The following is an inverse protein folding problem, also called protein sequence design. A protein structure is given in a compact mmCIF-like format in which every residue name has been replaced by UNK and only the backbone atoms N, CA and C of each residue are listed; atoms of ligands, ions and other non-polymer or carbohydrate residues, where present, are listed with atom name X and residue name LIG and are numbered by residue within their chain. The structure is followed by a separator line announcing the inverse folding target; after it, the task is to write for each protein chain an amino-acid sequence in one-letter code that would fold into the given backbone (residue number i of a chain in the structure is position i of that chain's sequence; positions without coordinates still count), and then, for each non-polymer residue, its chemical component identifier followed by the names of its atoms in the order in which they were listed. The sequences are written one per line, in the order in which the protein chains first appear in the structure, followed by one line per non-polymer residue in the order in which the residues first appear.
data_IF_097645753446
#
_entry.id   IF_097645753446
#
_cell.length_a   1.000
_cell.length_b   1.000
_cell.length_c   1.000
_cell.angle_alpha   90.00
_cell.angle_beta   90.00
_cell.angle_gamma   90.00
#
_symmetry.space_group_name_H-M   'P 1'
#
loop_
_entity.id
_entity.type
_entity.pdbx_description
1 polymer ?
#
# COMPACT_ATOMS: atom_id res chain seq x y z
N UNK A 1 -39.12 20.53 -26.97
CA UNK A 1 -37.85 19.69 -26.66
C UNK A 1 -36.79 20.31 -25.25
N UNK A 2 -37.59 19.82 -24.09
CA UNK A 2 -36.18 19.73 -22.84
C UNK A 2 -35.91 18.59 -22.85
N UNK A 3 -34.60 19.22 -22.74
CA UNK A 3 -33.59 18.07 -22.18
C UNK A 3 -33.56 17.72 -20.47
N UNK A 4 -33.84 16.54 -20.24
CA UNK A 4 -33.53 16.10 -19.04
C UNK A 4 -32.26 15.82 -18.68
N UNK A 5 -31.23 16.64 -18.12
CA UNK A 5 -30.12 16.57 -17.41
C UNK A 5 -30.10 15.18 -17.01
N UNK A 6 -29.62 14.42 -17.29
CA UNK A 6 -29.31 12.92 -16.46
C UNK A 6 -28.63 13.42 -15.44
N UNK A 7 -29.43 12.85 -13.94
CA UNK A 7 -28.54 13.16 -13.16
C UNK A 7 -27.65 11.84 -12.58
N UNK A 8 -26.05 13.01 -12.40
CA UNK A 8 -24.63 11.84 -11.49
C UNK A 8 -25.22 11.52 -10.12
N UNK A 9 -25.64 10.14 -10.92
CA UNK A 9 -26.41 9.13 -9.56
C UNK A 9 -25.92 7.69 -10.19
N UNK A 10 -24.64 7.80 -11.14
CA UNK A 10 -24.27 6.58 -11.22
C UNK A 10 -23.00 7.05 -10.51
N UNK A 11 -22.90 6.68 -8.72
CA UNK A 11 -21.39 5.89 -8.81
C UNK A 11 -21.05 5.13 -9.15
N UNK A 12 -20.14 4.82 -9.78
CA UNK A 12 -19.29 3.86 -10.51
C UNK A 12 -19.23 2.39 -9.41
N UNK A 13 -19.58 1.04 -10.31
CA UNK A 13 -19.29 0.17 -8.61
C UNK A 13 -17.40 0.13 -9.43
N UNK A 14 -17.07 1.36 -9.28
CA UNK A 14 -15.62 1.28 -9.13
C UNK A 14 -14.80 0.08 -8.78
N UNK A 15 -14.28 -0.58 -9.32
CA UNK A 15 -13.39 -1.85 -8.39
C UNK A 15 -12.59 -1.54 -7.59
N UNK A 16 -12.28 -1.37 -6.24
CA UNK A 16 -11.43 -0.93 -5.40
C UNK A 16 -10.18 -1.95 -5.43
N UNK A 17 -8.79 -1.44 -5.67
CA UNK A 17 -8.00 -2.75 -5.60
C UNK A 17 -6.27 -1.98 -4.94
N UNK A 18 -6.12 -2.53 -4.05
CA UNK A 18 -4.90 -1.33 -3.93
C UNK A 18 -4.09 -2.75 -3.00
N UNK A 19 -2.52 -2.70 -3.15
CA UNK A 19 -1.43 -3.47 -2.31
C UNK A 19 -0.76 -2.74 -1.37
N UNK A 20 -0.32 -3.16 -0.08
CA UNK A 20 0.65 -2.95 0.75
C UNK A 20 1.67 -3.86 0.70
N UNK A 21 2.96 -3.59 0.80
CA UNK A 21 3.96 -4.23 1.01
C UNK A 21 4.62 -3.88 2.43
N UNK A 22 4.43 -5.23 3.04
CA UNK A 22 4.71 -5.22 4.32
C UNK A 22 6.02 -5.42 5.00
N UNK A 23 6.70 -5.94 4.50
CA UNK A 23 8.17 -6.73 4.54
C UNK A 23 8.46 -7.05 2.90
N UNK A 24 9.55 -7.35 2.86
CA UNK A 24 10.31 -7.57 1.33
C UNK A 24 10.17 -8.90 0.69
N UNK A 25 9.24 -10.05 2.00
CA UNK A 25 8.74 -11.35 1.40
C UNK A 25 7.14 -11.41 1.32
N UNK A 26 6.26 -10.17 2.66
CA UNK A 26 5.23 -10.54 2.59
C UNK A 26 4.47 -8.90 1.78
N UNK A 27 3.41 -9.71 0.96
CA UNK A 27 2.74 -8.28 0.79
C UNK A 27 1.07 -8.38 1.12
N UNK A 28 -0.03 -7.62 1.47
CA UNK A 28 -1.42 -7.49 1.38
C UNK A 28 -1.74 -6.63 0.14
N UNK A 29 -2.92 -7.65 -0.42
CA UNK A 29 -3.64 -6.75 -1.45
C UNK A 29 -5.25 -7.12 -1.43
N UNK A 30 -6.23 -6.11 -1.26
CA UNK A 30 -7.58 -6.20 -1.27
C UNK A 30 -7.97 -5.79 -2.45
N UNK A 31 -8.95 -6.67 -2.89
CA UNK A 31 -9.49 -6.01 -3.98
C UNK A 31 -11.38 -6.19 -3.58
N UNK A 32 -12.18 -5.35 -4.27
CA UNK A 32 -13.45 -5.16 -4.28
C UNK A 32 -13.82 -5.61 -5.58
N UNK A 33 -14.55 -6.25 -5.44
CA UNK A 33 -15.40 -7.05 -7.10
C UNK A 33 -17.42 -7.29 -6.66
N UNK A 34 -17.81 -6.39 -7.09
CA UNK A 34 -19.45 -6.38 -6.98
C UNK A 34 -19.65 -6.25 -5.56
N UNK A 35 -20.05 -7.24 -5.41
CA UNK A 35 -20.58 -7.35 -3.75
C UNK A 35 -19.63 -8.61 -2.68
N UNK A 36 -18.09 -8.56 -2.97
CA UNK A 36 -17.31 -9.21 -2.46
C UNK A 36 -16.33 -8.49 -2.32
N UNK A 37 -15.72 -9.08 -1.03
CA UNK A 37 -13.86 -8.20 -1.02
C UNK A 37 -13.23 -9.68 -0.91
N UNK A 38 -12.25 -9.29 -0.96
CA UNK A 38 -10.68 -10.49 -1.11
C UNK A 38 -9.53 -9.69 -0.84
N UNK A 39 -9.28 -10.25 0.35
CA UNK A 39 -8.07 -9.93 1.19
C UNK A 39 -7.42 -11.02 0.95
N UNK A 40 -5.85 -10.87 0.52
CA UNK A 40 -4.88 -11.68 -0.24
C UNK A 40 -3.89 -11.53 0.56
N UNK A 41 -3.06 -11.93 1.15
CA UNK A 41 -1.49 -12.40 2.44
C UNK A 41 -0.89 -13.33 1.13
N UNK A 42 0.00 -12.40 0.67
CA UNK A 42 1.32 -13.12 -0.35
C UNK A 42 2.35 -13.09 0.66
N UNK A 43 3.05 -14.13 0.98
CA UNK A 43 4.41 -13.77 1.11
C UNK A 43 5.33 -15.06 0.33
N UNK A 44 6.36 -14.63 0.25
CA UNK A 44 7.85 -15.76 -0.49
C UNK A 44 8.60 -16.19 0.29
N UNK A 45 8.37 -17.65 0.30
CA UNK A 45 9.09 -18.35 0.94
C UNK A 45 10.62 -18.92 0.22
N UNK A 46 10.69 -18.93 -0.99
CA UNK A 46 11.97 -19.07 -1.61
C UNK A 46 13.04 -18.09 -1.29
N UNK A 47 13.29 -17.37 -0.54
CA UNK A 47 14.15 -16.65 0.30
C UNK A 47 14.83 -17.15 1.57
N UNK A 48 13.80 -17.60 2.70
CA UNK A 48 14.26 -18.19 4.06
C UNK A 48 14.21 -19.85 3.80
N UNK A 49 13.50 -20.67 2.88
CA UNK A 49 13.69 -22.01 2.73
C UNK A 49 14.28 -22.29 1.80
N UNK A 50 14.71 -23.86 2.06
CA UNK A 50 15.69 -24.45 1.07
C UNK A 50 14.54 -25.27 0.42
N UNK A 51 14.93 -24.95 -1.30
CA UNK A 51 14.18 -26.08 -1.92
C UNK A 51 14.97 -26.63 -3.04
N UNK A 52 14.58 -28.08 -3.06
CA UNK A 52 15.20 -28.63 -3.87
C UNK A 52 14.33 -28.96 -5.12
N UNK A 53 15.32 -28.75 -6.36
CA UNK A 53 14.44 -29.01 -7.45
C UNK A 53 15.56 -29.94 -7.91
N UNK A 54 14.97 -31.12 -8.97
CA UNK A 54 14.88 -31.90 -9.74
C UNK A 54 14.29 -32.16 -10.77
N UNK A 55 15.15 -31.61 -11.93
CA UNK A 55 14.60 -31.44 -13.34
C UNK A 55 14.17 -33.27 -13.84
N UNK A 56 12.93 -33.25 -13.66
CA UNK A 56 12.26 -34.44 -14.03
C UNK A 56 12.92 -35.46 -15.18
N UNK A 57 12.84 -36.46 -15.55
CA UNK A 57 12.77 -36.97 -16.78
C UNK A 57 11.58 -36.28 -17.58
N UNK A 58 12.31 -36.01 -18.92
CA UNK A 58 11.70 -35.32 -20.10
C UNK A 58 10.06 -36.66 -19.96
N UNK A 59 8.63 -36.32 -19.65
CA UNK A 59 7.54 -36.79 -18.72
C UNK A 59 6.95 -37.57 -19.39
N UNK A 60 7.80 -38.95 -19.68
CA UNK A 60 6.94 -40.05 -20.14
C UNK A 60 5.64 -40.77 -19.92
N UNK A 61 5.50 -40.57 -18.71
CA UNK A 61 4.25 -40.51 -17.99
C UNK A 61 3.11 -39.82 -18.45
N UNK A 62 3.24 -38.43 -18.59
CA UNK A 62 2.05 -37.55 -19.58
C UNK A 62 1.56 -38.08 -20.48
N UNK A 63 2.57 -39.28 -21.37
CA UNK A 63 1.77 -39.82 -22.59
C UNK A 63 0.51 -40.67 -22.15
N UNK A 64 0.34 -41.29 -20.72
CA UNK A 64 -0.24 -42.20 -20.57
C UNK A 64 -1.18 -41.41 -19.37
N UNK A 65 -1.09 -40.47 -18.54
CA UNK A 65 -1.67 -39.93 -17.63
C UNK A 65 -3.31 -39.09 -18.86
N UNK A 66 -4.18 -39.12 -17.64
CA UNK A 66 -5.29 -38.34 -18.10
C UNK A 66 -5.13 -36.77 -17.71
N UNK A 67 -4.25 -36.74 -16.58
CA UNK A 67 -4.21 -34.99 -16.10
C UNK A 67 -2.45 -35.24 -15.64
N UNK A 68 -1.77 -34.14 -16.57
CA UNK A 68 -0.48 -33.96 -16.78
C UNK A 68 0.33 -34.28 -15.46
N UNK A 69 1.22 -34.44 -15.24
CA UNK A 69 2.22 -34.88 -14.26
C UNK A 69 3.07 -33.27 -13.94
N UNK A 70 3.71 -32.77 -13.46
CA UNK A 70 4.90 -31.61 -13.48
C UNK A 70 5.41 -32.45 -14.25
N UNK A 71 6.64 -31.27 -14.99
CA UNK A 71 7.74 -31.80 -15.78
C UNK A 71 9.11 -31.45 -15.28
N UNK A 72 8.79 -31.07 -13.79
CA UNK A 72 9.56 -31.17 -12.67
C UNK A 72 9.70 -31.48 -11.25
N UNK A 73 10.37 -32.78 -10.71
CA UNK A 73 10.46 -32.65 -9.39
C UNK A 73 10.87 -31.73 -8.48
N UNK A 74 10.05 -31.55 -7.24
CA UNK A 74 10.81 -30.24 -6.11
C UNK A 74 9.97 -30.61 -4.63
N UNK A 75 10.69 -30.41 -3.58
CA UNK A 75 11.09 -30.61 -2.41
C UNK A 75 11.02 -29.58 -1.68
N UNK A 76 10.16 -28.88 -0.57
CA UNK A 76 10.38 -27.89 0.00
C UNK A 76 10.57 -29.03 1.25
N UNK A 77 11.25 -27.70 1.96
CA UNK A 77 11.57 -28.26 3.55
C UNK A 77 10.38 -28.27 4.48
N UNK A 78 9.96 -28.99 5.52
CA UNK A 78 8.96 -29.28 6.14
C UNK A 78 8.73 -28.18 7.14
N UNK A 79 9.68 -27.33 7.95
CA UNK A 79 9.70 -26.08 8.23
C UNK A 79 8.66 -24.82 7.86
N UNK A 80 8.75 -25.10 6.64
CA UNK A 80 7.52 -24.08 5.70
C UNK A 80 6.38 -24.25 6.81
N UNK A 81 5.96 -25.09 6.77
CA UNK A 81 4.61 -25.99 7.31
C UNK A 81 5.04 -25.52 9.31
N UNK A 82 5.68 -25.78 9.63
CA UNK A 82 6.16 -25.82 10.96
C UNK A 82 6.00 -24.22 11.29
N UNK A 83 6.41 -23.24 10.35
CA UNK A 83 6.70 -22.26 10.89
C UNK A 83 5.82 -21.24 9.92
N UNK A 84 5.42 -21.42 9.01
CA UNK A 84 4.23 -20.72 8.19
C UNK A 84 3.22 -21.07 8.28
N UNK A 85 2.68 -22.18 8.20
CA UNK A 85 1.55 -22.84 7.31
C UNK A 85 0.93 -22.80 8.96
N UNK A 86 1.18 -23.84 10.11
CA UNK A 86 0.75 -24.40 11.14
C UNK A 86 0.01 -22.49 12.23
N UNK A 87 0.99 -21.80 11.98
CA UNK A 87 0.63 -20.46 12.91
C UNK A 87 -0.85 -19.66 12.05
N UNK A 88 -0.80 -20.05 10.99
CA UNK A 88 -2.06 -19.48 10.55
C UNK A 88 -3.29 -20.00 10.97
N UNK A 89 -3.14 -21.40 10.73
CA UNK A 89 -4.08 -22.38 11.16
C UNK A 89 -4.47 -21.92 12.80
N UNK A 90 -3.89 -21.68 13.86
CA UNK A 90 -3.86 -21.59 14.90
C UNK A 90 -4.34 -20.20 15.43
N UNK A 91 -4.17 -19.29 14.46
CA UNK A 91 -4.60 -18.32 14.26
C UNK A 91 -6.30 -17.62 13.88
N UNK A 92 -6.50 -18.76 12.73
CA UNK A 92 -8.16 -19.00 12.12
C UNK A 92 -9.15 -19.86 13.95
N UNK A 93 -8.06 -20.40 14.17
CA UNK A 93 -9.13 -21.07 15.22
C UNK A 93 -8.86 -19.94 16.53
N UNK A 94 -8.16 -19.59 16.49
CA UNK A 94 -8.58 -18.47 18.02
C UNK A 94 -8.97 -17.46 17.51
N UNK A 95 -9.63 -16.83 16.07
CA UNK A 95 -10.62 -16.14 15.58
C UNK A 95 -11.98 -16.27 15.50
N UNK A 96 -12.10 -17.72 14.74
CA UNK A 96 -13.38 -17.94 14.38
C UNK A 96 -13.97 -19.67 15.03
N UNK A 97 -12.74 -19.64 16.58
CA UNK A 97 -13.36 -21.15 16.92
C UNK A 97 -12.93 -22.16 16.94
N UNK A 98 -12.19 -23.45 17.84
CA UNK A 98 -11.52 -24.54 17.09
C UNK A 98 -12.43 -25.02 15.88
N UNK A 99 -13.58 -25.13 16.19
CA UNK A 99 -14.74 -26.12 14.90
C UNK A 99 -14.20 -25.32 13.50
N UNK A 100 -13.13 -24.78 13.11
CA UNK A 100 -12.85 -23.41 11.97
C UNK A 100 -11.11 -24.00 11.78
N UNK A 101 -10.82 -25.63 12.28
CA UNK A 101 -9.41 -25.92 11.33
C UNK A 101 -9.57 -26.41 10.10
N UNK A 102 -9.14 -25.77 9.24
CA UNK A 102 -8.52 -25.50 7.60
C UNK A 102 -8.75 -27.42 7.23
N UNK A 103 -9.15 -27.19 6.24
CA UNK A 103 -9.83 -28.86 5.97
C UNK A 103 -8.45 -29.02 4.62
N UNK A 104 -7.58 -30.43 4.75
CA UNK A 104 -6.40 -30.12 4.08
C UNK A 104 -6.98 -31.41 3.15
N UNK A 105 -6.61 -30.50 1.42
CA UNK A 105 -7.72 -30.64 0.59
C UNK A 105 -6.46 -31.43 -0.76
N UNK A 106 -5.42 -31.20 -0.45
CA UNK A 106 -3.93 -31.54 -1.42
C UNK A 106 -2.55 -31.44 -0.28
N UNK A 107 -1.76 -32.48 0.01
CA UNK A 107 -0.30 -32.42 0.10
C UNK A 107 0.06 -33.25 -0.48
N UNK A 108 1.33 -33.54 -0.42
CA UNK A 108 2.50 -34.82 -0.73
C UNK A 108 3.48 -34.64 -0.16
N UNK A 109 3.82 -35.89 0.68
CA UNK A 109 5.31 -35.88 1.75
C UNK A 109 6.19 -36.96 1.26
N UNK A 110 7.38 -36.16 1.30
CA UNK A 110 8.65 -37.26 1.26
C UNK A 110 8.81 -38.15 2.47
N UNK A 111 8.45 -39.23 2.58
CA UNK A 111 8.88 -40.41 3.88
C UNK A 111 9.68 -40.96 3.73
N UNK A 112 10.92 -41.15 4.10
CA UNK A 112 12.25 -42.30 4.11
C UNK A 112 13.24 -41.75 4.93
N UNK A 113 14.77 -42.57 4.82
CA UNK A 113 15.73 -42.46 5.13
C UNK A 113 16.76 -41.23 4.63
N UNK A 114 16.91 -40.68 3.25
CA UNK A 114 17.19 -40.40 2.48
C UNK A 114 16.69 -39.98 1.53
N UNK A 115 17.53 -38.62 1.09
CA UNK A 115 16.38 -37.54 -0.71
C UNK A 115 17.37 -38.51 -1.71
N UNK A 116 17.78 -40.21 -1.88
CA UNK A 116 18.06 -40.60 -2.69
C UNK A 116 17.29 -42.16 -2.07
N UNK A 117 16.38 -42.39 -0.84
CA UNK A 117 15.21 -43.42 -0.40
C UNK A 117 13.85 -42.53 0.44
N UNK A 118 13.18 -42.49 -0.59
CA UNK A 118 12.12 -42.42 0.13
C UNK A 118 10.68 -42.40 -1.05
N UNK A 119 9.55 -42.59 0.09
CA UNK A 119 8.39 -42.85 -0.74
C UNK A 119 7.44 -41.61 -0.71
N UNK A 120 6.64 -41.60 -1.18
CA UNK A 120 5.14 -40.47 -1.52
C UNK A 120 4.27 -40.74 -0.65
N UNK A 121 3.53 -39.93 0.16
CA UNK A 121 2.34 -40.61 1.12
C UNK A 121 1.73 -39.18 0.88
N UNK A 122 0.62 -39.43 0.13
CA UNK A 122 -0.54 -38.20 0.00
C UNK A 122 -1.43 -38.15 0.63
N UNK A 123 -2.09 -37.18 0.58
CA UNK A 123 -3.77 -36.72 1.39
C UNK A 123 -4.81 -37.83 1.23
N UNK A 124 -4.59 -38.71 0.82
CA UNK A 124 -5.75 -40.05 0.53
C UNK A 124 -5.01 -41.79 1.40
N UNK A 125 -3.54 -41.68 1.23
CA UNK A 125 -3.00 -41.86 2.05
C UNK A 125 -2.92 -41.99 3.54
N UNK A 126 -2.72 -40.50 4.29
CA UNK A 126 -3.19 -40.24 5.19
C UNK A 126 -4.73 -40.75 5.69
N UNK A 127 -5.49 -40.35 4.97
CA UNK A 127 -6.91 -40.92 5.25
C UNK A 127 -6.93 -42.37 5.47
N UNK A 128 -6.28 -42.82 4.87
CA UNK A 128 -6.26 -44.50 4.88
C UNK A 128 -5.72 -45.07 6.21
N UNK A 129 -4.78 -44.18 6.30
CA UNK A 129 -3.96 -44.40 8.30
C UNK A 129 -4.39 -43.79 8.95
N UNK A 130 -6.16 -43.45 8.62
CA UNK A 130 -6.85 -42.73 10.17
C UNK A 130 -6.11 -41.49 10.57
N UNK A 131 -5.33 -40.27 9.58
CA UNK A 131 -5.76 -39.35 10.06
C UNK A 131 -6.17 -38.21 9.30
N UNK A 132 -6.96 -37.57 10.39
CA UNK A 132 -7.78 -36.52 10.08
C UNK A 132 -7.74 -35.15 9.19
N UNK A 133 -8.07 -35.46 7.97
CA UNK A 133 -7.95 -34.57 7.11
C UNK A 133 -8.38 -33.03 6.88
N UNK A 134 -7.51 -32.50 7.84
CA UNK A 134 -7.53 -30.93 8.67
C UNK A 134 -5.87 -30.91 8.60
N UNK A 135 -5.81 -29.46 8.72
CA UNK A 135 -4.47 -29.22 9.02
C UNK A 135 -4.05 -29.29 10.65
N UNK A 136 -4.66 -29.69 11.37
CA UNK A 136 -4.34 -30.29 12.91
C UNK A 136 -4.21 -31.79 12.91
N UNK A 137 -4.89 -32.01 12.00
CA UNK A 137 -4.58 -33.98 11.54
C UNK A 137 -2.85 -33.94 11.13
N UNK A 138 -2.70 -33.32 10.19
CA UNK A 138 -1.56 -33.33 9.85
C UNK A 138 -0.37 -32.50 10.47
N UNK A 139 -0.69 -31.82 11.77
CA UNK A 139 0.20 -31.62 12.53
C UNK A 139 1.00 -32.21 13.00
N UNK A 140 -0.22 -33.14 13.85
CA UNK A 140 0.04 -34.23 14.50
C UNK A 140 0.59 -35.37 14.04
N UNK A 141 0.44 -35.56 12.61
CA UNK A 141 1.17 -36.56 11.86
C UNK A 141 2.51 -36.44 11.83
N UNK A 142 2.92 -35.48 11.70
CA UNK A 142 4.65 -34.92 11.69
C UNK A 142 5.00 -34.51 12.59
N UNK A 143 4.90 -34.46 13.68
CA UNK A 143 5.05 -34.62 15.06
C UNK A 143 5.39 -35.65 15.59
N UNK A 144 4.77 -36.16 15.05
CA UNK A 144 4.49 -38.13 15.12
C UNK A 144 6.05 -38.44 15.02
N UNK A 145 5.93 -38.01 13.55
CA UNK A 145 6.82 -39.29 12.19
C UNK A 145 8.11 -38.02 12.26
N UNK A 146 8.13 -36.80 12.88
CA UNK A 146 9.50 -35.54 12.51
C UNK A 146 10.51 -36.68 11.82
N UNK A 147 11.03 -37.71 12.48
CA UNK A 147 12.57 -38.23 11.87
C UNK A 147 12.58 -38.78 10.88
N UNK A 148 11.01 -39.41 10.23
CA UNK A 148 11.17 -39.76 9.00
C UNK A 148 10.88 -38.99 7.54
N UNK A 149 10.60 -37.82 7.94
CA UNK A 149 9.76 -36.93 7.25
C UNK A 149 10.40 -35.96 6.34
N UNK A 150 11.23 -35.90 5.10
CA UNK A 150 12.37 -35.30 4.79
C UNK A 150 11.58 -34.07 4.23
N UNK A 151 10.68 -33.85 3.65
CA UNK A 151 9.73 -32.47 3.17
C UNK A 151 8.77 -32.60 2.42
N UNK A 152 8.05 -31.84 1.57
CA UNK A 152 6.67 -31.88 0.93
C UNK A 152 6.64 -31.80 -0.34
N UNK A 153 6.54 -32.31 -1.43
CA UNK A 153 6.61 -32.34 -2.89
C UNK A 153 5.67 -31.76 -3.72
N UNK A 154 5.45 -31.41 -4.89
CA UNK A 154 4.52 -30.99 -5.81
C UNK A 154 3.46 -31.95 -5.89
N UNK A 155 2.43 -31.81 -6.09
CA UNK A 155 0.95 -32.57 -5.79
C UNK A 155 0.56 -32.42 -7.42
N UNK A 156 0.04 -30.97 -7.77
CA UNK A 156 -0.74 -31.27 -8.67
C UNK A 156 -0.57 -29.97 -9.82
N UNK A 157 -0.69 -29.90 -11.12
CA UNK A 157 -0.40 -29.12 -12.46
C UNK A 157 -1.56 -28.58 -12.30
N UNK A 158 -1.93 -27.00 -12.51
CA UNK A 158 -2.91 -26.15 -12.78
C UNK A 158 -2.57 -25.68 -14.03
N UNK A 159 -3.11 -26.51 -15.41
CA UNK A 159 -2.35 -26.12 -17.12
C UNK A 159 -2.99 -24.45 -17.07
N UNK A 160 -4.19 -24.13 -16.56
CA UNK A 160 -4.85 -22.57 -17.32
C UNK A 160 -4.14 -21.93 -16.28
N UNK A 161 -3.31 -21.85 -15.64
CA UNK A 161 -2.48 -20.81 -14.33
C UNK A 161 -0.85 -21.32 -14.79
N UNK A 162 -0.22 -22.43 -14.87
CA UNK A 162 0.59 -23.00 -14.99
C UNK A 162 1.32 -22.58 -13.89
N UNK A 163 0.90 -22.71 -12.81
CA UNK A 163 0.91 -22.97 -11.30
C UNK A 163 1.07 -24.62 -10.99
N UNK A 164 2.16 -24.82 -10.41
CA UNK A 164 2.68 -26.45 -9.07
C UNK A 164 1.76 -26.03 -7.90
N UNK A 165 0.85 -26.67 -7.26
CA UNK A 165 0.83 -26.39 -6.06
C UNK A 165 1.40 -27.61 -5.25
N UNK A 166 1.62 -27.44 -4.09
CA UNK A 166 2.10 -28.03 -3.11
C UNK A 166 1.37 -28.67 -2.20
N UNK A 167 0.83 -27.15 -1.37
CA UNK A 167 -0.30 -27.42 -0.01
C UNK A 167 -1.23 -26.87 -0.77
N UNK A 168 -2.75 -27.40 -0.71
CA UNK A 168 -3.71 -26.33 -0.38
C UNK A 168 -4.84 -26.85 0.28
N UNK A 169 -5.34 -25.72 1.57
CA UNK A 169 -5.69 -25.71 2.31
C UNK A 169 -6.96 -25.19 2.30
N UNK A 170 -8.34 -25.00 3.06
CA UNK A 170 -9.70 -24.24 3.06
C UNK A 170 -10.74 -24.58 3.81
N UNK A 171 -11.46 -23.44 4.31
CA UNK A 171 -12.77 -24.04 5.21
C UNK A 171 -13.68 -23.09 3.98
N UNK A 172 -14.81 -23.04 4.68
CA UNK A 172 -16.28 -22.46 4.32
C UNK A 172 -16.52 -21.98 5.11
N UNK A 173 -17.55 -20.71 5.02
CA UNK A 173 -18.86 -20.88 6.29
C UNK A 173 -17.77 -20.71 7.69
N UNK A 174 -16.90 -19.47 7.67
CA UNK A 174 -16.62 -18.84 8.74
C UNK A 174 -17.15 -18.14 10.00
N UNK A 175 -17.64 -17.62 9.16
CA UNK A 175 -18.64 -15.81 9.92
C UNK A 175 -19.75 -15.64 8.88
N UNK A 176 -20.65 -15.18 9.05
CA UNK A 176 -21.96 -14.60 8.53
C UNK A 176 -21.47 -13.80 7.17
N UNK A 177 -19.83 -12.60 7.42
CA UNK A 177 -19.26 -11.88 6.43
C UNK A 177 -18.15 -12.39 5.95
N UNK A 178 -17.61 -13.66 6.44
CA UNK A 178 -16.50 -14.01 5.79
C UNK A 178 -16.90 -15.97 5.51
N UNK A 179 -17.45 -15.41 4.24
CA UNK A 179 -17.38 -16.85 3.24
C UNK A 179 -16.51 -18.08 3.15
N UNK A 180 -15.00 -17.71 2.97
CA UNK A 180 -14.19 -18.61 2.48
C UNK A 180 -12.66 -18.43 2.99
N UNK A 181 -11.64 -19.34 3.47
CA UNK A 181 -10.43 -18.90 3.75
C UNK A 181 -9.69 -20.09 3.03
N UNK A 182 -8.60 -19.75 1.71
CA UNK A 182 -8.09 -20.79 1.67
C UNK A 182 -6.72 -20.20 1.48
N UNK A 183 -5.93 -21.60 2.27
CA UNK A 183 -4.53 -21.12 1.95
C UNK A 183 -3.47 -22.32 0.82
N UNK A 184 -2.55 -21.50 0.40
CA UNK A 184 -2.42 -22.24 -0.65
C UNK A 184 -0.88 -22.35 -0.22
N UNK A 185 -0.27 -23.05 -0.74
CA UNK A 185 1.53 -23.05 -1.58
C UNK A 185 1.62 -23.13 -2.82
N UNK A 186 1.92 -22.21 -3.44
CA UNK A 186 1.86 -22.14 -5.10
C UNK A 186 3.49 -21.75 -5.81
N UNK A 187 4.19 -22.72 -6.57
CA UNK A 187 5.13 -22.24 -7.35
C UNK A 187 4.24 -21.75 -9.37
N UNK A 188 4.68 -20.77 -9.58
CA UNK A 188 4.50 -20.80 -11.11
C UNK A 188 5.81 -21.06 -12.04
N UNK A 189 5.57 -21.73 -13.20
CA UNK A 189 6.07 -22.73 -14.36
C UNK A 189 6.18 -21.59 -15.07
N UNK A 190 4.99 -20.42 -15.10
CA UNK A 190 5.40 -19.52 -16.57
C UNK A 190 6.44 -18.59 -16.41
N UNK A 191 6.79 -18.09 -15.13
CA UNK A 191 8.45 -17.50 -15.04
C UNK A 191 9.35 -18.21 -15.71
N UNK A 192 9.61 -19.53 -16.03
CA UNK A 192 10.65 -20.45 -16.46
C UNK A 192 10.37 -20.20 -18.10
N UNK A 193 9.25 -19.29 -18.86
CA UNK A 193 9.14 -19.14 -20.25
C UNK A 193 10.41 -17.93 -20.79
N UNK A 194 10.96 -17.52 -20.00
CA UNK A 194 12.19 -16.48 -20.50
C UNK A 194 13.92 -16.77 -20.50
N UNK A 195 13.24 -18.63 -19.71
CA UNK A 195 14.86 -19.19 -19.56
C UNK A 195 16.01 -20.14 -19.62
N UNK A 196 16.00 -20.23 -21.04
CA UNK A 196 17.08 -20.82 -21.22
C UNK A 196 18.11 -20.50 -21.76
N UNK A 197 18.66 -19.64 -20.25
CA UNK A 197 19.85 -19.25 -20.33
C UNK A 197 20.75 -20.42 -19.52
N UNK A 198 21.72 -20.59 -19.48
CA UNK A 198 22.65 -21.86 -18.25
C UNK A 198 23.05 -21.66 -16.92
N UNK A 199 22.27 -20.53 -16.12
CA UNK A 199 22.78 -20.27 -15.16
C UNK A 199 21.56 -19.55 -13.70
N UNK A 200 20.40 -20.29 -14.15
CA UNK A 200 19.28 -19.80 -13.10
C UNK A 200 18.61 -20.54 -12.25
N UNK A 201 18.58 -20.19 -10.78
CA UNK A 201 18.00 -21.75 -9.79
C UNK A 201 16.99 -19.82 -9.49
N UNK A 202 15.45 -20.10 -10.14
CA UNK A 202 14.51 -19.35 -9.05
C UNK A 202 13.22 -19.99 -9.30
N UNK A 203 13.58 -20.79 -8.35
CA UNK A 203 11.57 -21.81 -7.88
C UNK A 203 10.83 -20.29 -7.04
N UNK A 204 10.18 -19.70 -7.91
CA UNK A 204 9.02 -18.83 -6.71
C UNK A 204 7.89 -19.85 -5.97
N UNK A 205 8.48 -20.24 -4.71
CA UNK A 205 7.72 -21.14 -3.74
C UNK A 205 7.07 -19.19 -2.88
N UNK A 206 5.62 -19.76 -3.23
CA UNK A 206 4.76 -18.44 -2.60
C UNK A 206 3.47 -19.26 -1.79
N UNK A 207 3.86 -18.79 -0.62
CA UNK A 207 2.62 -19.19 0.27
C UNK A 207 1.69 -17.70 -0.11
N UNK A 208 0.32 -18.42 -0.12
CA UNK A 208 -1.02 -17.54 -0.45
C UNK A 208 -1.83 -17.66 0.51
N UNK A 209 -2.51 -16.66 1.41
CA UNK A 209 -3.64 -16.77 2.81
C UNK A 209 -4.69 -16.09 1.31
N UNK A 210 -5.82 -16.30 1.03
CA UNK A 210 -6.96 -15.74 0.39
C UNK A 210 -8.40 -15.81 0.92
N UNK A 211 -8.55 -15.08 1.79
CA UNK A 211 -10.01 -14.48 2.55
C UNK A 211 -10.53 -13.76 1.72
N UNK A 212 -11.88 -14.56 1.51
CA UNK A 212 -12.92 -13.90 0.61
C UNK A 212 -14.35 -13.52 1.69
N UNK A 213 -14.54 -12.10 2.07
CA UNK A 213 -15.46 -11.59 2.78
C UNK A 213 -16.95 -10.63 1.74
N UNK A 214 -17.89 -10.55 2.80
CA UNK A 214 -18.55 -9.64 2.53
C UNK A 214 -18.45 -7.76 2.40
N UNK A 215 -18.03 -7.62 3.32
CA UNK A 215 -17.60 -6.66 3.32
C UNK A 215 -15.82 -6.53 3.41
N UNK A 216 -15.14 -4.98 3.14
CA UNK A 216 -13.78 -5.50 2.70
C UNK A 216 -13.45 -5.15 4.59
N UNK A 217 -14.19 -4.30 5.55
CA UNK A 217 -13.47 -4.13 6.88
C UNK A 217 -14.14 -5.04 7.65
N UNK A 218 -14.59 -6.31 7.87
CA UNK A 218 -15.04 -7.02 8.72
C UNK A 218 -14.23 -7.03 10.42
N UNK A 219 -15.02 -6.90 10.85
CA UNK A 219 -14.46 -6.88 12.58
C UNK A 219 -13.13 -8.45 12.44
N UNK A 220 -13.91 -9.67 12.28
CA UNK A 220 -13.55 -10.57 12.26
C UNK A 220 -11.91 -10.74 11.58
N UNK A 221 -11.82 -10.35 10.11
CA UNK A 221 -10.92 -9.62 9.67
C UNK A 221 -9.80 -9.28 9.56
N UNK A 222 -10.74 -8.15 9.92
CA UNK A 222 -8.97 -7.25 10.89
C UNK A 222 -8.54 -7.96 12.16
N UNK A 223 -9.00 -8.79 12.87
CA UNK A 223 -8.52 -9.61 14.30
C UNK A 223 -7.74 -10.31 13.51
N UNK A 224 -7.94 -11.29 12.38
CA UNK A 224 -7.45 -12.20 11.79
C UNK A 224 -5.90 -11.64 11.80
N UNK A 225 -5.88 -10.48 10.45
CA UNK A 225 -4.83 -10.02 10.24
C UNK A 225 -4.03 -9.47 11.51
N UNK A 226 -4.08 -8.91 12.91
CA UNK A 226 -3.69 -8.73 13.81
C UNK A 226 -3.34 -9.66 14.59
N UNK A 227 -3.54 -11.07 14.43
CA UNK A 227 -3.44 -12.16 14.49
C UNK A 227 -2.09 -12.72 13.99
N UNK A 228 -1.97 -12.33 12.88
CA UNK A 228 -1.00 -12.41 11.93
C UNK A 228 -0.18 -11.96 12.10
N UNK A 229 0.23 -11.06 13.09
CA UNK A 229 0.90 -9.74 13.00
C UNK A 229 1.00 -8.64 11.96
N UNK A 230 -0.09 -8.42 11.34
CA UNK A 230 -0.26 -7.58 9.89
C UNK A 230 -1.37 -6.31 10.69
N UNK A 231 -0.44 -4.88 10.88
CA UNK A 231 -0.57 -4.07 11.49
C UNK A 231 -1.55 -3.09 9.97
N UNK A 232 -2.62 -3.57 10.12
CA UNK A 232 -4.13 -3.07 9.15
C UNK A 232 -4.14 -1.45 8.94
N UNK A 233 -4.22 -1.03 10.43
CA UNK A 233 -4.13 0.37 11.36
C UNK A 233 -3.43 1.36 10.41
N UNK A 234 -2.19 0.97 10.07
CA UNK A 234 -1.14 1.84 9.73
C UNK A 234 -1.00 1.82 8.42
N UNK A 235 -1.56 0.24 7.68
CA UNK A 235 -1.37 0.34 5.77
C UNK A 235 -2.54 1.15 5.65
N UNK A 236 -3.72 1.12 6.79
CA UNK A 236 -5.27 1.93 6.33
C UNK A 236 -5.02 3.51 6.57
N UNK A 237 -3.96 4.42 7.20
CA UNK A 237 -3.36 5.15 7.89
C UNK A 237 -2.68 5.62 6.97
N UNK A 238 -1.75 4.84 6.40
CA UNK A 238 -0.62 5.59 5.08
C UNK A 238 -1.37 5.62 3.48
N UNK A 239 -2.28 4.59 3.67
CA UNK A 239 -3.06 4.71 2.54
C UNK A 239 -4.29 6.06 1.99
N UNK A 240 -4.64 6.25 3.30
CA UNK A 240 -5.76 7.37 3.71
C UNK A 240 -4.77 8.81 3.39
N UNK A 241 -3.60 8.78 3.81
CA UNK A 241 -2.26 9.51 4.21
C UNK A 241 -1.89 10.07 2.22
N UNK A 242 -1.67 8.95 1.94
CA UNK A 242 -0.84 9.02 -0.17
C UNK A 242 -2.00 9.09 -0.92
N UNK A 243 -3.35 9.58 -0.26
CA UNK A 243 -4.49 9.98 -1.08
C UNK A 243 -4.77 11.59 -1.73
N UNK A 244 -4.04 12.07 0.20
CA UNK A 244 -4.40 13.58 0.31
C UNK A 244 -2.88 14.04 -0.01
N UNK A 245 -2.09 13.62 0.00
CA UNK A 245 -0.33 14.25 -0.01
C UNK A 245 -0.09 14.49 -1.37
N UNK A 246 -0.61 13.91 -2.66
CA UNK A 246 -0.16 14.38 -3.94
C UNK A 246 0.01 15.64 -4.38
N UNK A 247 -0.69 16.43 -3.34
CA UNK A 247 -0.40 17.91 -4.34
C UNK A 247 0.60 18.38 -3.61
N UNK A 248 1.00 18.20 -2.24
CA UNK A 248 2.13 18.18 -1.26
C UNK A 248 3.16 17.59 -1.97
N UNK A 249 3.15 16.07 -2.63
CA UNK A 249 4.58 15.39 -2.70
C UNK A 249 4.98 16.51 -4.56
N UNK A 250 4.02 16.77 -5.11
CA UNK A 250 4.17 17.17 -6.59
C UNK A 250 4.97 18.84 -6.30
N UNK A 251 4.35 19.25 -5.04
CA UNK A 251 4.85 20.63 -5.32
C UNK A 251 6.20 21.11 -4.21
N UNK A 252 6.71 20.12 -3.45
CA UNK A 252 7.66 19.82 -2.79
C UNK A 252 8.92 19.12 -3.84
N UNK A 253 8.39 18.42 -4.65
CA UNK A 253 9.41 18.06 -5.88
C UNK A 253 9.64 18.91 -6.99
N UNK A 254 8.72 19.61 -7.46
CA UNK A 254 8.81 20.41 -8.66
C UNK A 254 7.92 21.86 -7.65
N UNK A 255 9.17 23.18 -8.22
CA UNK A 255 9.25 24.21 -7.92
C UNK A 255 7.92 24.96 -8.90
N UNK A 256 7.56 24.45 -10.23
CA UNK A 256 6.51 24.74 -11.13
C UNK A 256 5.50 24.39 -10.36
N UNK A 257 5.19 23.12 -10.38
CA UNK A 257 3.93 23.27 -9.53
C UNK A 257 3.75 23.47 -8.25
N UNK A 258 4.50 24.01 -7.70
CA UNK A 258 4.25 24.80 -6.26
C UNK A 258 4.12 26.31 -6.45
N UNK A 259 4.48 26.85 -7.67
CA UNK A 259 4.08 28.05 -8.32
C UNK A 259 2.74 28.47 -8.95
N UNK A 260 2.62 27.12 -9.73
CA UNK A 260 0.75 27.12 -10.19
C UNK A 260 -0.26 26.73 -9.10
N UNK A 261 0.04 25.79 -7.92
CA UNK A 261 -0.61 25.55 -6.70
C UNK A 261 -1.18 26.82 -6.11
N UNK A 262 -0.04 27.90 -5.86
CA UNK A 262 0.20 29.30 -5.32
C UNK A 262 -0.51 30.46 -5.68
N UNK A 263 -0.50 30.19 -7.24
CA UNK A 263 -1.49 31.37 -8.47
C UNK A 263 -2.81 30.81 -8.20
N UNK A 264 -3.00 29.74 -8.58
CA UNK A 264 -4.67 29.21 -8.65
C UNK A 264 -5.44 29.11 -7.11
N UNK A 265 -4.74 28.76 -5.53
CA UNK A 265 -5.36 28.99 -5.03
C UNK A 265 -5.27 30.54 -4.19
N UNK A 266 -4.15 30.98 -4.16
CA UNK A 266 -4.59 32.62 -3.60
C UNK A 266 -4.27 33.99 -5.23
N UNK A 267 -5.32 34.28 -5.38
CA UNK A 267 -5.71 34.86 -6.06
C UNK A 267 -5.17 35.99 -6.20
N UNK A 268 -5.07 36.65 -4.69
CA UNK A 268 -4.45 38.11 -4.29
C UNK A 268 -3.01 38.02 -4.92
N UNK A 269 -2.34 36.98 -5.05
CA UNK A 269 -0.82 36.90 -4.35
C UNK A 269 -0.29 37.16 -6.85
N UNK A 270 0.36 38.01 -6.75
CA UNK A 270 1.20 38.07 -8.27
C UNK A 270 2.46 37.68 -8.56
N UNK A 271 2.31 37.03 -9.91
CA UNK A 271 3.52 36.29 -10.07
C UNK A 271 4.44 36.79 -9.72
N UNK A 272 5.33 38.15 -9.34
CA UNK A 272 6.71 38.15 -8.52
C UNK A 272 6.48 37.86 -7.04
N UNK A 273 5.40 37.89 -6.14
CA UNK A 273 5.26 37.50 -5.08
C UNK A 273 5.01 35.67 -5.03
N UNK A 274 4.66 35.17 -5.88
CA UNK A 274 4.95 33.77 -6.14
C UNK A 274 6.13 33.40 -5.91
N UNK A 275 7.13 33.98 -6.96
CA UNK A 275 8.22 33.78 -7.50
C UNK A 275 9.17 33.99 -6.15
N UNK A 276 8.76 35.02 -5.36
CA UNK A 276 9.73 35.25 -4.64
C UNK A 276 9.23 34.53 -3.20
N UNK A 277 8.24 33.95 -3.00
CA UNK A 277 8.04 32.72 -1.74
C UNK A 277 9.01 31.45 -2.20
N UNK A 278 8.36 30.77 -3.51
CA UNK A 278 9.01 29.52 -4.09
C UNK A 278 10.19 29.95 -3.77
N UNK A 279 11.01 31.01 -4.15
CA UNK A 279 12.72 31.11 -3.98
C UNK A 279 12.98 30.98 -2.49
N UNK A 280 12.16 31.80 -1.64
CA UNK A 280 12.87 31.16 -0.07
C UNK A 280 12.19 30.19 0.30
N UNK A 281 11.25 29.67 -0.20
CA UNK A 281 10.96 28.00 0.18
C UNK A 281 12.28 26.80 -0.09
N UNK A 282 12.87 27.15 -1.03
CA UNK A 282 13.85 26.63 -1.93
C UNK A 282 15.21 26.50 -1.08
N UNK A 283 15.30 27.84 -1.21
CA UNK A 283 16.68 28.58 -0.22
C UNK A 283 16.54 27.81 1.34
N UNK A 284 15.95 27.75 1.90
CA UNK A 284 15.68 27.67 3.12
C UNK A 284 15.20 25.44 3.31
N UNK A 285 14.25 24.91 2.41
CA UNK A 285 14.21 23.66 2.42
C UNK A 285 12.80 24.09 3.06
N UNK A 286 11.78 24.58 3.08
CA UNK A 286 11.05 24.62 3.72
C UNK A 286 9.66 23.69 3.05
N UNK A 287 9.24 23.06 3.76
CA UNK A 287 7.95 21.92 3.70
C UNK A 287 6.83 22.73 3.05
N UNK A 288 6.16 22.02 2.31
CA UNK A 288 5.04 22.45 1.45
C UNK A 288 3.78 23.11 2.52
N UNK A 289 3.48 23.13 3.93
CA UNK A 289 2.52 23.12 4.53
C UNK A 289 3.05 24.94 5.07
N UNK A 290 4.31 24.70 5.33
CA UNK A 290 4.88 26.13 5.54
C UNK A 290 4.61 27.17 4.26
N UNK A 291 5.03 26.47 3.08
CA UNK A 291 4.73 27.15 1.84
C UNK A 291 3.50 27.87 1.79
N UNK A 292 2.40 26.78 1.98
CA UNK A 292 0.87 27.24 1.65
C UNK A 292 0.60 28.23 3.05
N UNK A 293 1.04 27.94 4.47
CA UNK A 293 0.52 28.56 5.35
C UNK A 293 1.49 30.24 5.43
N UNK A 294 2.61 30.17 4.55
CA UNK A 294 3.12 31.60 4.18
C UNK A 294 2.53 32.52 3.20
N UNK A 295 1.75 31.54 1.96
CA UNK A 295 0.96 32.36 1.38
C UNK A 295 -0.50 32.52 1.69
N UNK A 296 -0.79 32.06 2.88
CA UNK A 296 -2.09 32.61 2.91
C UNK A 296 -2.15 33.66 4.02
N UNK A 297 -0.99 33.69 4.79
CA UNK A 297 -1.00 34.94 5.41
C UNK A 297 -0.29 36.37 4.70
N UNK A 298 -0.21 36.47 3.57
CA UNK A 298 0.13 37.17 2.62
C UNK A 298 -1.48 37.59 2.03
N UNK A 299 -1.77 36.55 1.88
CA UNK A 299 -2.55 36.23 0.87
C UNK A 299 -3.81 37.40 1.47
N UNK A 300 -4.21 37.07 2.82
CA UNK A 300 -5.35 37.90 3.17
C UNK A 300 -4.49 39.49 3.67
N UNK A 301 -3.56 39.49 4.30
CA UNK A 301 -3.36 40.22 4.20
C UNK A 301 -2.76 41.72 2.74
N UNK A 302 -2.68 41.12 1.60
CA UNK A 302 -3.12 41.71 0.35
C UNK A 302 -4.47 42.07 0.20
N UNK A 303 -5.55 41.07 0.41
CA UNK A 303 -6.53 41.15 0.18
C UNK A 303 -7.44 42.22 1.56
N UNK A 304 -6.82 42.59 2.39
CA UNK A 304 -7.55 43.00 3.51
C UNK A 304 -6.97 45.08 2.97
N UNK A 305 -5.64 44.73 2.63
CA UNK A 305 -5.09 46.15 1.94
C UNK A 305 -6.28 46.75 0.67
N UNK A 306 -5.99 45.32 -0.05
CA UNK A 306 -7.39 45.91 -1.73
C UNK A 306 -8.75 46.39 -1.06
N UNK A 307 -9.49 45.59 0.36
CA UNK A 307 -10.73 46.01 1.03
C UNK A 307 -10.50 47.82 1.52
N UNK A 308 -9.93 47.76 2.08
CA UNK A 308 -9.12 49.45 2.82
C UNK A 308 -8.98 50.82 1.69
N UNK A 309 -8.53 50.04 0.55
CA UNK A 309 -7.95 51.03 -0.46
C UNK A 309 -9.76 51.03 -1.12
N UNK A 310 -10.04 50.31 -1.54
CA UNK A 310 -11.57 50.31 -2.52
C UNK A 310 -12.47 51.42 -1.55
N UNK A 311 -12.66 51.25 -0.01
CA UNK A 311 -13.46 52.12 1.42
C UNK A 311 -13.51 53.35 1.12
N UNK A 312 -11.74 53.55 0.99
CA UNK A 312 -11.33 55.03 1.18
C UNK A 312 -11.46 56.17 0.08
N UNK A 313 -11.54 55.22 -1.58
CA UNK A 313 -11.90 55.77 -2.62
C UNK A 313 -13.69 55.62 -2.82
N UNK A 314 -14.34 55.02 -1.94
CA UNK A 314 -16.04 55.37 -2.02
C UNK A 314 -16.43 56.62 -1.04
N UNK A 315 -15.32 57.10 -0.20
CA UNK A 315 -15.53 57.87 0.79
C UNK A 315 -14.81 59.70 0.32
N UNK A 316 -13.85 59.47 -0.83
CA UNK A 316 -13.83 60.74 -1.06
C UNK A 316 -14.62 61.26 -1.98
N UNK A 317 -15.30 62.53 -2.41
CA UNK A 317 -15.52 63.40 -3.57
C UNK A 317 -14.87 63.83 -4.48
N UNK A 318 -15.01 63.25 -5.52
CA UNK A 318 -14.15 63.23 -7.10
C UNK A 318 -14.09 64.96 -7.54
N UNK A 319 -12.91 65.63 -6.52
CA UNK A 319 -12.65 66.27 -7.20
C UNK A 319 -11.12 67.55 -6.98
N UNK A 320 -10.13 66.10 -7.47
CA UNK A 320 -8.68 66.76 -8.19
C UNK A 320 -8.47 66.14 -9.08
N UNK A 321 -8.05 66.83 -10.36
CA UNK A 321 -7.80 66.09 -11.90
C UNK A 321 -6.27 66.40 -11.51
N UNK A 322 -5.55 65.09 -10.83
CA UNK A 322 -3.99 64.53 -11.43
C UNK A 322 -3.93 63.48 -10.88
N UNK A 323 -4.56 62.11 -10.62
CA UNK A 323 -4.23 60.60 -10.17
C UNK A 323 -4.79 60.07 -11.58
N UNK A 324 -3.79 59.85 -12.18
CA UNK A 324 -3.37 58.77 -13.19
C UNK A 324 -3.53 57.54 -12.26
N UNK A 325 -4.44 56.96 -12.59
CA UNK A 325 -4.76 55.11 -11.91
C UNK A 325 -3.37 54.70 -12.22
N UNK A 326 -2.93 54.10 -11.36
CA UNK A 326 -1.34 53.40 -11.51
C UNK A 326 -2.46 52.01 -11.17
N UNK A 327 -2.40 51.00 -11.49
CA UNK A 327 -2.69 49.83 -10.79
C UNK A 327 -2.44 49.68 -9.69
N UNK A 328 -2.85 49.89 -8.59
CA UNK A 328 -2.05 49.81 -6.73
C UNK A 328 -2.73 48.22 -6.93
N UNK A 329 -3.64 47.32 -7.20
CA UNK A 329 -3.99 46.12 -7.61
C UNK A 329 -2.01 45.07 -7.44
N UNK A 330 -1.31 46.11 -8.28
CA UNK A 330 -0.36 45.19 -8.75
C UNK A 330 1.31 45.40 -7.68
N UNK A 331 1.01 46.10 -6.21
CA UNK A 331 1.98 46.26 -5.54
C UNK A 331 2.43 44.78 -5.17
N UNK A 332 3.81 44.69 -5.60
CA UNK A 332 4.44 43.53 -5.36
C UNK A 332 4.99 43.76 -3.94
N UNK A 333 4.76 42.87 -2.97
CA UNK A 333 5.29 42.18 -1.89
C UNK A 333 6.17 42.04 -1.69
N UNK A 334 7.05 43.09 -0.63
CA UNK A 334 8.15 43.51 -0.43
C UNK A 334 8.97 42.11 0.42
N UNK A 335 10.54 42.17 0.03
CA UNK A 335 10.92 40.74 0.20
C UNK A 335 11.02 40.73 2.02
N UNK A 336 11.03 41.64 2.49
CA UNK A 336 10.56 41.93 4.17
C UNK A 336 9.71 41.09 4.30
N UNK A 337 8.20 41.15 3.94
CA UNK A 337 6.82 41.00 3.95
C UNK A 337 7.41 39.35 4.10
N UNK A 338 7.44 38.95 2.48
CA UNK A 338 7.51 37.82 2.80
C UNK A 338 8.68 36.49 3.39
N UNK A 339 9.85 37.43 4.20
CA UNK A 339 10.27 37.19 5.30
C UNK A 339 9.83 36.75 6.67
N UNK A 340 8.36 37.59 6.89
CA UNK A 340 8.36 38.15 8.25
C UNK A 340 6.99 37.22 8.00
N UNK A 341 6.79 36.56 6.89
CA UNK A 341 5.00 35.56 7.09
C UNK A 341 6.14 34.35 6.89
N UNK A 342 7.27 34.08 6.38
CA UNK A 342 7.97 32.66 6.69
C UNK A 342 8.23 32.58 7.87
N UNK A 343 8.68 33.25 8.97
CA UNK A 343 9.10 32.97 10.53
C UNK A 343 7.81 33.01 11.20
N UNK A 344 6.59 33.61 10.66
CA UNK A 344 5.54 33.51 11.41
C UNK A 344 4.58 31.79 10.86
N UNK A 345 4.87 31.95 9.73
CA UNK A 345 4.58 30.72 9.12
C UNK A 345 5.35 29.17 10.66
N UNK A 346 6.97 29.53 10.26
CA UNK A 346 7.36 28.49 11.00
C UNK A 346 6.93 28.50 12.73
N UNK A 347 6.76 29.66 13.15
CA UNK A 347 6.59 29.66 14.81
C UNK A 347 5.16 28.89 14.67
N UNK A 348 4.12 29.19 13.59
CA UNK A 348 2.92 28.75 13.84
C UNK A 348 3.01 27.28 14.13
N UNK A 349 3.44 26.70 13.35
CA UNK A 349 3.88 25.43 12.83
C UNK A 349 4.49 24.54 13.68
N UNK A 350 5.58 25.33 14.85
CA UNK A 350 6.21 24.64 15.55
C UNK A 350 7.35 24.11 15.18
N UNK A 351 8.00 25.08 14.08
CA UNK A 351 9.20 24.88 13.46
C UNK A 351 10.07 25.29 13.96
N UNK A 352 10.80 25.23 14.49
CA UNK A 352 12.56 25.86 15.37
C UNK A 352 13.34 26.11 13.94
N UNK A 353 13.46 26.57 13.04
CA UNK A 353 14.71 26.72 11.57
C UNK A 353 14.68 28.20 11.72
N UNK A 354 16.24 28.08 12.01
CA UNK A 354 16.45 29.67 11.07
C UNK A 354 16.69 30.04 9.78
N UNK A 355 15.43 30.74 9.15
CA UNK A 355 15.48 31.03 7.75
C UNK A 355 16.48 32.53 7.30
N UNK A 356 17.37 31.74 6.12
CA UNK A 356 17.89 32.24 6.04
C UNK A 356 17.58 33.75 4.95
N UNK A 357 17.87 34.81 4.68
CA UNK A 357 17.12 35.70 3.89
C UNK A 357 18.22 36.42 2.96
N UNK A 358 18.17 37.75 1.60
CA UNK A 358 18.89 38.09 1.27
C UNK A 358 19.62 39.58 2.22
N UNK A 359 20.93 39.47 2.01
CA UNK A 359 21.28 40.75 2.51
C UNK A 359 20.89 41.95 3.00
N UNK A 360 20.21 42.23 1.74
CA UNK A 360 19.35 43.33 1.75
C UNK A 360 18.18 43.64 2.48
N UNK A 361 17.87 42.59 3.41
CA UNK A 361 16.42 42.66 4.63
C UNK A 361 17.03 43.31 5.47
N UNK A 362 16.09 44.27 6.56
CA UNK A 362 16.51 44.96 7.69
C UNK A 362 15.98 43.77 8.58
N UNK A 363 16.17 43.42 9.80
CA UNK A 363 15.50 43.01 10.54
C UNK A 363 14.64 43.07 11.58
N UNK A 364 14.62 45.12 11.94
CA UNK A 364 13.63 45.88 11.67
C UNK A 364 12.47 45.87 10.61
N UNK A 365 12.23 45.99 9.74
CA UNK A 365 11.61 46.00 8.56
C UNK A 365 10.53 44.88 8.80
N UNK A 366 11.58 43.37 9.19
CA UNK A 366 10.76 41.99 9.08
C UNK A 366 10.08 42.11 10.84
N UNK A 367 10.22 42.56 12.02
CA UNK A 367 9.75 42.46 12.86
C UNK A 367 8.32 43.21 13.00
N UNK A 368 8.30 44.42 12.38
CA UNK A 368 7.80 45.54 11.75
C UNK A 368 6.34 44.58 11.09
N UNK A 369 6.69 44.43 10.08
CA UNK A 369 5.70 42.95 9.17
C UNK A 369 5.21 41.79 10.08
N UNK A 370 5.98 41.29 11.14
CA UNK A 370 5.31 40.23 11.92
C UNK A 370 4.39 40.76 12.74
N UNK A 371 4.02 42.28 13.02
CA UNK A 371 3.18 42.35 13.93
C UNK A 371 1.88 42.84 13.10
N UNK A 372 2.26 43.34 11.95
CA UNK A 372 1.34 43.96 10.98
C UNK A 372 0.39 42.28 10.60
N UNK A 373 1.41 41.43 10.37
CA UNK A 373 0.91 39.96 9.78
C UNK A 373 -0.10 39.18 11.39
N UNK A 374 0.31 39.77 12.28
CA UNK A 374 -0.18 38.30 13.77
C UNK A 374 -1.61 39.51 14.14
N UNK A 375 -1.83 40.73 13.61
CA UNK A 375 -3.25 41.92 14.07
C UNK A 375 -4.21 41.70 12.98
N UNK A 376 -3.71 41.03 12.10
CA UNK A 376 -4.42 40.59 10.67
C UNK A 376 -5.14 38.99 10.71
#
# INVERSE_FOLDING_TARGET
MRRRTRSDRAESKASEKFRAVLDPNTALSMYNKKNRSYCVVRKDLAKNYDIEVDASEAPVLNKVLSDPDPYESSMAEIKILEEEVFPINDAIKKVFGDSKDLQLNSIKLAIGGSKTDYVTIDQTDLIKFDVKPTLTGLMNFIEENQESILGFLDCDYINEEGNVIYLSCGKKNLSENIYTIKLKILASMQQRGFFLQQEHKYYGLQLYLTIESKIPNDDKLLELLKELEIDWELIFFRRRLAIHDWTEIECERDSENLKSYLRAKFESLNYFDVNNITRLVIKNNLAFIVADKMASLLHKMKSERTFQLQEKKFQKPSFSGDDYPGDEYSITLKKAEIAAAAKLACAYLGIQKEIKFDRDISDAEVIKYQEELTNI
#
